data_IF_260722221637
#
_entry.id   IF_260722221637
#
_cell.length_a   1.000
_cell.length_b   1.000
_cell.length_c   1.000
_cell.angle_alpha   90.00
_cell.angle_beta   90.00
_cell.angle_gamma   90.00
#
_symmetry.space_group_name_H-M   'P 1'
#
loop_
_entity.id
_entity.type
_entity.pdbx_description
1 polymer ?
#
# COMPACT_ATOMS: atom_id res chain seq x y z
N UNK A 1 -30.53 23.70 -6.95
CA UNK A 1 -29.87 23.06 -5.94
C UNK A 1 -28.11 23.40 -6.60
N UNK A 2 -27.71 23.26 -5.32
CA UNK A 2 -25.99 23.65 -5.55
C UNK A 2 -25.80 21.87 -6.37
N UNK A 3 -24.38 22.39 -6.52
CA UNK A 3 -24.13 20.71 -7.31
C UNK A 3 -23.77 19.79 -6.15
N UNK A 4 -23.20 20.16 -4.85
CA UNK A 4 -23.37 19.16 -3.46
C UNK A 4 -25.01 18.83 -3.01
N UNK A 5 -26.12 19.80 -2.80
CA UNK A 5 -26.79 19.31 -2.71
C UNK A 5 -27.52 18.48 -3.80
N UNK A 6 -26.98 18.29 -5.12
CA UNK A 6 -27.74 17.75 -6.50
C UNK A 6 -27.07 16.11 -5.90
N UNK A 7 -25.57 16.11 -5.68
CA UNK A 7 -25.27 14.50 -5.28
C UNK A 7 -25.87 14.17 -4.08
N UNK A 8 -25.50 15.07 -2.95
CA UNK A 8 -26.64 14.12 -1.67
C UNK A 8 -28.26 13.76 -1.53
N UNK A 9 -28.81 14.55 -2.89
CA UNK A 9 -30.30 13.93 -2.91
C UNK A 9 -30.02 12.63 -3.78
N UNK A 10 -29.28 12.69 -4.68
CA UNK A 10 -29.37 11.50 -5.98
C UNK A 10 -28.65 10.28 -5.22
N UNK A 11 -27.69 10.31 -4.06
CA UNK A 11 -27.21 9.63 -3.04
C UNK A 11 -28.25 8.98 -2.17
N UNK A 12 -29.09 9.81 -1.89
CA UNK A 12 -30.21 9.63 -0.63
C UNK A 12 -31.25 8.70 -1.44
N UNK A 13 -31.80 9.16 -2.66
CA UNK A 13 -32.65 8.41 -3.18
C UNK A 13 -32.39 7.24 -3.47
N UNK A 14 -30.44 6.67 -4.06
CA UNK A 14 -30.66 5.74 -3.81
C UNK A 14 -30.18 5.00 -2.87
N UNK A 15 -30.84 4.84 -1.93
CA UNK A 15 -30.58 4.85 -0.28
C UNK A 15 -29.19 4.22 0.26
N UNK A 16 -28.03 5.20 -0.33
CA UNK A 16 -26.58 4.97 -0.01
C UNK A 16 -26.52 5.86 1.45
N UNK A 17 -25.19 5.56 2.34
CA UNK A 17 -24.47 5.53 3.33
C UNK A 17 -23.25 6.95 2.64
N UNK A 18 -23.16 8.11 3.06
CA UNK A 18 -21.77 8.77 2.27
C UNK A 18 -20.54 8.12 2.27
N UNK A 19 -20.61 7.30 2.74
CA UNK A 19 -19.45 5.89 3.07
C UNK A 19 -19.50 5.00 1.86
N UNK A 20 -20.88 4.70 1.68
CA UNK A 20 -21.33 3.69 1.12
C UNK A 20 -20.93 4.30 -0.71
N UNK A 21 -21.48 5.53 -0.92
CA UNK A 21 -20.88 6.09 -2.22
C UNK A 21 -19.48 6.54 -2.12
N UNK A 22 -18.79 6.76 -1.27
CA UNK A 22 -17.26 6.74 -1.20
C UNK A 22 -16.71 5.47 -1.81
N UNK A 23 -17.33 4.25 -1.04
CA UNK A 23 -16.99 2.87 -1.40
C UNK A 23 -17.63 2.64 -3.38
N UNK A 24 -17.92 3.06 -3.55
CA UNK A 24 -18.16 2.74 -4.89
C UNK A 24 -17.80 3.33 -5.78
N UNK A 25 -16.88 4.61 -5.29
CA UNK A 25 -15.93 5.92 -6.32
C UNK A 25 -14.79 5.86 -5.50
N UNK A 26 -14.81 4.38 -4.81
CA UNK A 26 -12.85 4.78 -4.47
C UNK A 26 -12.60 5.86 -3.83
N UNK A 27 -13.34 6.17 -3.52
CA UNK A 27 -13.17 7.62 -2.41
C UNK A 27 -13.46 7.47 -0.98
N UNK A 28 -12.37 8.47 -0.04
CA UNK A 28 -13.42 8.30 1.52
C UNK A 28 -14.38 8.82 1.90
N UNK A 29 -15.24 8.24 2.78
CA UNK A 29 -16.10 9.07 3.09
C UNK A 29 -16.46 10.89 3.31
N UNK A 30 -14.86 11.18 3.87
CA UNK A 30 -14.32 12.66 4.12
C UNK A 30 -14.64 13.46 2.45
N UNK A 31 -14.19 12.87 1.59
CA UNK A 31 -14.46 13.90 -0.23
C UNK A 31 -16.11 13.63 -0.30
N UNK A 32 -16.67 13.17 -0.26
CA UNK A 32 -18.12 12.80 -0.47
C UNK A 32 -18.16 14.03 0.42
N UNK A 33 -18.57 13.88 1.75
CA UNK A 33 -19.07 15.06 2.82
C UNK A 33 -18.39 16.12 2.35
N UNK A 34 -17.29 16.35 1.81
CA UNK A 34 -16.87 18.04 1.30
C UNK A 34 -17.80 18.15 0.16
N UNK A 35 -18.27 17.27 -1.05
CA UNK A 35 -18.92 17.64 -1.75
C UNK A 35 -20.23 18.14 -1.36
N UNK A 36 -20.65 17.03 -0.86
CA UNK A 36 -22.32 17.45 -0.59
C UNK A 36 -22.59 19.07 0.30
N UNK A 37 -21.17 19.29 1.16
CA UNK A 37 -21.18 20.58 1.68
C UNK A 37 -20.96 21.58 1.00
N UNK A 38 -20.83 21.67 -0.54
CA UNK A 38 -19.79 22.59 -1.15
C UNK A 38 -18.59 23.09 -0.93
N UNK A 39 -17.78 22.19 -0.25
CA UNK A 39 -16.88 22.67 0.72
C UNK A 39 -15.59 22.38 -0.42
N UNK A 40 -15.74 21.38 -1.60
CA UNK A 40 -14.66 20.84 -2.37
C UNK A 40 -15.55 20.82 -3.90
N UNK A 41 -14.87 20.47 -4.85
CA UNK A 41 -15.44 20.46 -6.20
C UNK A 41 -15.48 19.16 -6.36
N UNK A 42 -16.37 17.92 -7.31
CA UNK A 42 -15.12 16.81 -7.41
C UNK A 42 -14.97 16.90 -8.98
N UNK A 43 -13.84 16.09 -9.25
CA UNK A 43 -12.95 16.23 -10.25
C UNK A 43 -13.63 15.92 -11.68
N UNK A 44 -13.20 16.23 -12.76
CA UNK A 44 -14.18 16.19 -13.67
C UNK A 44 -14.47 14.47 -13.52
N UNK A 45 -13.47 13.31 -13.78
CA UNK A 45 -13.45 12.31 -12.93
C UNK A 45 -14.62 11.88 -12.25
N UNK A 46 -14.37 12.25 -11.77
CA UNK A 46 -15.38 11.98 -10.41
C UNK A 46 -16.75 12.30 -10.77
N UNK A 47 -16.92 13.40 -11.61
CA UNK A 47 -18.12 13.59 -12.21
C UNK A 47 -18.82 12.77 -13.30
N UNK A 48 -18.11 12.62 -14.09
CA UNK A 48 -18.49 11.11 -14.99
C UNK A 48 -18.68 9.65 -14.28
N UNK A 49 -17.81 9.27 -12.97
CA UNK A 49 -18.32 8.34 -12.20
C UNK A 49 -19.95 8.63 -11.85
N UNK A 50 -20.17 9.65 -11.32
CA UNK A 50 -21.11 10.27 -10.48
C UNK A 50 -22.84 9.95 -11.50
N UNK A 51 -22.41 10.75 -13.02
CA UNK A 51 -23.13 10.85 -14.04
C UNK A 51 -23.88 9.05 -13.98
N UNK A 52 -22.85 8.41 -14.47
CA UNK A 52 -22.86 6.36 -15.09
C UNK A 52 -23.70 6.37 -13.17
N UNK A 53 -23.29 6.52 -12.37
CA UNK A 53 -23.41 5.66 -11.16
C UNK A 53 -25.05 6.55 -10.72
N UNK A 54 -25.78 7.60 -11.14
CA UNK A 54 -27.43 8.17 -10.84
C UNK A 54 -27.92 8.12 -12.14
N UNK A 55 -27.21 7.78 -13.28
CA UNK A 55 -27.89 7.87 -14.51
C UNK A 55 -28.50 9.46 -15.07
N UNK A 56 -27.76 10.20 -14.80
CA UNK A 56 -27.94 11.41 -14.79
C UNK A 56 -27.01 12.00 -15.85
N UNK A 57 -26.82 13.41 -16.89
CA UNK A 57 -26.06 13.50 -17.82
C UNK A 57 -25.51 14.90 -16.41
N UNK A 58 -23.57 15.05 -16.87
CA UNK A 58 -22.92 15.30 -15.71
C UNK A 58 -23.31 16.82 -15.78
N UNK A 59 -24.06 17.61 -16.93
CA UNK A 59 -24.66 19.08 -17.30
C UNK A 59 -25.63 19.38 -16.11
N UNK A 60 -26.43 18.29 -15.94
CA UNK A 60 -27.31 17.83 -14.72
C UNK A 60 -27.07 18.22 -13.49
N UNK A 61 -25.71 17.61 -12.75
CA UNK A 61 -25.45 17.47 -12.15
C UNK A 61 -24.36 18.69 -11.96
N UNK A 62 -24.28 19.69 -12.66
CA UNK A 62 -23.47 20.77 -12.66
C UNK A 62 -23.97 22.42 -12.25
N UNK A 63 -25.28 22.75 -13.10
CA UNK A 63 -26.13 23.39 -13.47
C UNK A 63 -27.45 23.63 -12.75
N UNK A 64 -26.85 24.94 -11.73
CA UNK A 64 -28.01 25.08 -10.64
C UNK A 64 -29.41 25.51 -11.25
N UNK A 65 -30.13 25.51 -12.73
CA UNK A 65 -31.58 25.47 -12.67
C UNK A 65 -31.76 23.79 -13.92
N UNK A 66 -30.64 23.13 -13.73
CA UNK A 66 -31.30 21.61 -14.47
C UNK A 66 -32.12 20.71 -12.88
N UNK A 67 -33.46 20.76 -13.39
CA UNK A 67 -34.20 19.53 -12.60
C UNK A 67 -33.77 18.35 -12.82
N UNK A 68 -33.90 17.78 -11.69
CA UNK A 68 -33.52 16.43 -11.52
C UNK A 68 -34.57 15.20 -12.35
N UNK A 69 -34.58 15.18 -13.37
CA UNK A 69 -35.40 14.93 -13.74
C UNK A 69 -35.38 12.84 -14.07
N UNK A 70 -36.44 12.28 -14.04
CA UNK A 70 -36.07 10.41 -13.92
C UNK A 70 -35.50 10.19 -15.00
N UNK A 71 -34.89 8.73 -14.63
CA UNK A 71 -33.89 7.79 -16.10
C UNK A 71 -34.78 8.19 -17.18
N UNK A 72 -33.79 8.83 -18.47
CA UNK A 72 -33.83 8.41 -19.83
C UNK A 72 -34.46 7.20 -20.05
N UNK A 73 -35.89 7.37 -20.57
CA UNK A 73 -36.04 6.35 -21.42
C UNK A 73 -35.53 5.91 -23.28
N UNK A 74 -34.98 4.74 -23.24
CA UNK A 74 -34.03 5.20 -25.13
C UNK A 74 -35.11 5.59 -26.17
N UNK A 75 -34.50 6.91 -26.18
CA UNK A 75 -35.19 7.34 -27.51
C UNK A 75 -34.11 7.67 -28.16
N UNK A 76 -33.80 6.59 -29.71
CA UNK A 76 -33.49 6.73 -30.87
C UNK A 76 -34.45 7.99 -31.19
N UNK A 77 -33.58 9.09 -31.88
CA UNK A 77 -33.85 10.27 -32.72
C UNK A 77 -32.88 10.44 -33.66
N UNK A 78 -32.54 10.38 -35.02
CA UNK A 78 -32.04 11.36 -35.80
C UNK A 78 -33.62 11.90 -36.95
N UNK A 79 -32.85 13.07 -36.96
CA UNK A 79 -33.88 14.22 -37.39
C UNK A 79 -34.42 14.17 -38.93
N UNK A 80 -35.31 14.40 -39.43
CA UNK A 80 -36.63 14.15 -40.05
C UNK A 80 -36.25 14.32 -42.24
N UNK A 81 -37.64 13.62 -42.25
CA UNK A 81 -38.29 13.94 -43.61
C UNK A 81 -37.75 12.80 -44.47
N UNK A 82 -38.97 12.33 -44.81
CA UNK A 82 -39.80 11.63 -45.32
C UNK A 82 -40.58 10.92 -45.33
N UNK A 83 -41.98 11.49 -45.66
CA UNK A 83 -43.33 11.06 -45.81
C UNK A 83 -43.87 9.43 -45.85
N UNK A 84 -45.08 9.40 -45.21
CA UNK A 84 -46.17 8.28 -45.47
C UNK A 84 -45.76 6.72 -46.32
N UNK A 85 -45.96 5.79 -45.42
CA UNK A 85 -47.14 4.82 -45.39
C UNK A 85 -47.36 3.11 -44.61
N UNK A 86 -48.16 2.93 -44.44
CA UNK A 86 -48.14 1.55 -43.17
C UNK A 86 -47.78 -0.08 -43.92
N UNK A 87 -47.00 -0.12 -43.25
CA UNK A 87 -46.94 -2.28 -43.25
C UNK A 87 -46.95 -2.66 -42.04
N UNK A 88 -47.83 -3.26 -41.85
CA UNK A 88 -48.66 -4.35 -40.49
C UNK A 88 -47.33 -5.69 -40.78
N UNK A 89 -46.79 -5.59 -39.52
CA UNK A 89 -46.35 -7.02 -38.67
C UNK A 89 -45.92 -7.27 -37.37
N UNK A 90 -47.23 -7.13 -36.32
CA UNK A 90 -47.01 -6.76 -35.44
C UNK A 90 -46.87 -8.32 -34.73
N UNK A 91 -46.02 -9.74 -35.37
CA UNK A 91 -45.76 -10.75 -34.28
C UNK A 91 -44.32 -11.60 -34.26
N UNK A 92 -43.53 -10.97 -34.90
CA UNK A 92 -42.20 -11.27 -35.15
C UNK A 92 -40.92 -10.73 -33.59
N UNK A 93 -41.35 -9.45 -33.79
CA UNK A 93 -40.53 -8.58 -33.05
C UNK A 93 -40.73 -9.17 -31.67
N UNK A 94 -41.75 -9.49 -31.10
CA UNK A 94 -41.99 -9.93 -29.82
C UNK A 94 -41.99 -11.32 -28.96
N UNK A 95 -41.33 -11.78 -30.45
CA UNK A 95 -40.98 -13.32 -30.10
C UNK A 95 -39.60 -13.67 -29.97
N UNK A 96 -39.36 -12.69 -31.07
CA UNK A 96 -37.34 -12.67 -30.87
C UNK A 96 -36.80 -11.85 -29.43
N UNK A 97 -37.79 -10.74 -28.56
CA UNK A 97 -37.38 -10.15 -27.02
C UNK A 97 -37.62 -11.26 -26.76
N UNK A 98 -38.86 -12.05 -26.82
CA UNK A 98 -38.93 -13.14 -25.67
C UNK A 98 -37.87 -14.48 -25.62
N UNK A 99 -37.47 -15.03 -26.84
CA UNK A 99 -36.50 -15.47 -26.87
C UNK A 99 -34.84 -14.63 -25.78
N UNK A 100 -34.60 -14.26 -26.58
CA UNK A 100 -33.45 -12.92 -26.25
C UNK A 100 -33.83 -12.85 -24.48
N UNK A 101 -34.59 -12.65 -24.11
CA UNK A 101 -34.90 -12.33 -22.67
C UNK A 101 -34.67 -13.32 -21.83
N UNK A 102 -35.45 -14.75 -22.30
CA UNK A 102 -35.46 -15.67 -22.27
C UNK A 102 -34.15 -16.91 -22.04
N UNK A 103 -33.29 -16.25 -23.16
CA UNK A 103 -31.76 -16.80 -23.21
C UNK A 103 -31.02 -16.05 -22.14
N UNK A 104 -31.09 -14.58 -21.71
CA UNK A 104 -30.92 -14.22 -20.84
C UNK A 104 -30.84 -14.31 -19.38
N UNK A 105 -32.05 -14.63 -19.02
CA UNK A 105 -32.36 -15.74 -17.95
C UNK A 105 -31.48 -16.81 -17.59
N UNK A 106 -31.71 -17.82 -18.73
CA UNK A 106 -31.05 -19.28 -18.75
C UNK A 106 -29.45 -18.51 -18.46
N UNK A 107 -28.63 -17.89 -19.16
CA UNK A 107 -27.71 -17.50 -18.76
C UNK A 107 -27.27 -16.65 -17.27
N UNK A 108 -28.34 -15.98 -16.90
CA UNK A 108 -27.94 -15.80 -15.53
C UNK A 108 -27.96 -16.78 -14.19
N UNK A 109 -29.21 -17.72 -14.70
CA UNK A 109 -28.98 -18.63 -13.64
C UNK A 109 -27.91 -19.55 -13.96
N UNK A 110 -27.28 -20.18 -15.07
CA UNK A 110 -26.26 -20.76 -15.55
C UNK A 110 -24.93 -19.89 -14.34
N UNK A 111 -25.10 -18.63 -14.71
CA UNK A 111 -24.04 -18.16 -14.03
C UNK A 111 -23.95 -17.82 -12.35
N UNK A 112 -25.42 -17.77 -11.75
CA UNK A 112 -25.25 -17.79 -10.39
C UNK A 112 -25.03 -19.70 -10.08
N UNK A 113 -25.15 -20.63 -10.98
CA UNK A 113 -25.10 -21.88 -10.24
C UNK A 113 -23.69 -22.10 -10.28
N UNK A 114 -22.84 -21.34 -11.53
CA UNK A 114 -21.43 -21.64 -11.64
C UNK A 114 -20.50 -20.63 -10.10
N UNK A 115 -21.57 -19.76 -9.99
CA UNK A 115 -21.16 -18.73 -8.50
C UNK A 115 -21.30 -19.63 -7.54
N UNK A 116 -22.55 -20.03 -6.97
CA UNK A 116 -22.87 -20.98 -6.02
C UNK A 116 -21.92 -22.32 -5.92
N UNK A 117 -21.63 -22.78 -7.07
CA UNK A 117 -20.68 -23.60 -7.08
C UNK A 117 -19.74 -23.16 -6.41
N UNK A 118 -18.68 -22.44 -7.27
CA UNK A 118 -17.29 -21.90 -7.01
C UNK A 118 -17.75 -21.54 -4.98
N UNK A 119 -18.86 -21.09 -4.57
CA UNK A 119 -18.79 -20.59 -3.54
C UNK A 119 -18.75 -21.40 -2.29
N UNK A 120 -19.52 -22.95 -2.68
CA UNK A 120 -19.39 -23.77 -2.17
C UNK A 120 -18.40 -25.05 -2.22
N UNK A 121 -17.60 -24.82 -3.43
CA UNK A 121 -16.11 -25.52 -3.54
C UNK A 121 -15.40 -24.54 -2.39
N UNK A 122 -15.41 -23.54 -2.51
CA UNK A 122 -14.35 -22.33 -1.22
C UNK A 122 -14.90 -22.77 0.07
N UNK A 123 -15.73 -23.07 0.26
CA UNK A 123 -16.61 -23.68 1.52
C UNK A 123 -16.08 -24.96 1.94
N UNK A 124 -15.84 -26.01 1.20
CA UNK A 124 -14.87 -27.15 1.15
C UNK A 124 -13.75 -26.91 1.67
N UNK A 125 -13.04 -25.87 0.91
CA UNK A 125 -11.76 -26.09 1.29
C UNK A 125 -11.45 -25.29 2.07
N UNK A 126 -11.89 -24.17 2.80
CA UNK A 126 -12.27 -23.90 4.25
C UNK A 126 -12.15 -24.07 5.03
N UNK A 127 -13.57 -25.46 4.86
CA UNK A 127 -13.98 -26.63 6.29
C UNK A 127 -12.43 -27.43 5.87
N UNK A 128 -11.76 -28.18 4.82
CA UNK A 128 -10.94 -28.64 5.02
C UNK A 128 -9.49 -28.44 5.61
N UNK A 129 -9.18 -27.01 5.41
CA UNK A 129 -8.50 -26.25 6.17
C UNK A 129 -8.58 -26.41 7.42
N UNK A 130 -10.04 -26.03 7.79
CA UNK A 130 -10.44 -25.99 9.38
C UNK A 130 -10.64 -27.28 9.98
N UNK A 131 -10.51 -28.53 9.46
CA UNK A 131 -10.34 -30.18 9.58
C UNK A 131 -8.88 -30.61 9.87
N UNK A 132 -8.02 -29.82 8.73
CA UNK A 132 -6.65 -29.67 8.97
C UNK A 132 -5.76 -28.67 10.45
N UNK A 133 -6.23 -27.51 10.48
CA UNK A 133 -6.05 -26.87 11.38
C UNK A 133 -7.37 -27.36 12.58
N UNK A 134 -7.00 -27.86 13.63
CA UNK A 134 -8.22 -28.22 14.67
C UNK A 134 -8.72 -27.03 15.76
N UNK A 135 -9.95 -26.74 16.37
CA UNK A 135 -10.02 -25.37 16.86
C UNK A 135 -9.39 -24.64 17.13
N UNK A 136 -8.84 -23.45 16.39
CA UNK A 136 -8.17 -22.28 16.47
C UNK A 136 -8.74 -21.73 17.13
N UNK A 137 -9.05 -21.42 18.89
CA UNK A 137 -9.01 -20.83 19.78
C UNK A 137 -7.82 -19.64 19.86
N UNK A 138 -7.83 -19.27 19.09
CA UNK A 138 -7.18 -17.83 19.21
C UNK A 138 -7.28 -16.93 20.28
N UNK A 139 -6.69 -17.06 21.35
CA UNK A 139 -6.15 -16.58 22.35
C UNK A 139 -5.46 -15.19 22.07
N UNK A 140 -6.60 -14.36 22.09
CA UNK A 140 -5.29 -12.68 22.20
C UNK A 140 -5.63 -12.60 23.46
N UNK A 141 -4.26 -12.71 24.46
CA UNK A 141 -3.87 -11.68 25.51
C UNK A 141 -4.76 -10.01 25.33
N UNK A 142 -5.51 -9.32 26.39
CA UNK A 142 -5.85 -8.11 26.37
C UNK A 142 -4.59 -7.81 27.01
N UNK A 143 -4.85 -6.39 25.83
CA UNK A 143 -3.10 -5.57 25.76
C UNK A 143 -3.01 -4.78 26.87
N UNK A 144 -3.23 -4.94 27.86
CA UNK A 144 -3.25 -4.30 29.04
C UNK A 144 -2.07 -4.86 30.36
N UNK A 145 -1.76 -5.67 30.54
CA UNK A 145 -0.78 -6.50 31.41
C UNK A 145 0.39 -7.11 31.44
N UNK A 146 0.25 -8.27 30.10
CA UNK A 146 1.14 -9.57 30.26
C UNK A 146 1.55 -10.09 28.89
N UNK A 147 2.15 -9.37 28.37
CA UNK A 147 3.77 -9.61 27.53
C UNK A 147 4.22 -11.00 28.33
N UNK A 148 4.44 -12.03 27.73
CA UNK A 148 5.47 -12.88 28.41
C UNK A 148 4.85 -13.99 29.36
N UNK A 149 3.37 -13.84 29.86
CA UNK A 149 2.91 -14.22 31.20
C UNK A 149 3.75 -15.69 31.66
N UNK A 150 3.79 -16.38 30.19
CA UNK A 150 3.63 -17.53 29.93
C UNK A 150 4.93 -18.56 29.60
N UNK A 151 6.06 -17.18 29.25
CA UNK A 151 7.54 -17.57 28.98
C UNK A 151 7.67 -17.57 30.86
N UNK A 152 8.79 -18.71 30.95
CA UNK A 152 9.73 -18.85 32.20
C UNK A 152 11.07 -18.07 31.61
N UNK A 153 11.25 -17.94 30.51
CA UNK A 153 12.50 -16.91 29.96
C UNK A 153 12.28 -16.79 28.65
N UNK A 154 12.76 -15.98 27.66
CA UNK A 154 12.87 -15.24 26.46
C UNK A 154 13.61 -14.75 26.06
N UNK A 155 14.23 -14.48 24.70
CA UNK A 155 15.55 -13.50 24.55
C UNK A 155 14.86 -13.20 22.74
N UNK A 156 14.63 -12.36 22.34
CA UNK A 156 14.98 -11.83 21.05
C UNK A 156 15.99 -11.03 20.37
N UNK A 157 16.63 -11.20 19.57
CA UNK A 157 17.40 -10.28 18.55
C UNK A 157 16.97 -9.79 17.00
N UNK A 158 17.05 -9.18 16.38
CA UNK A 158 16.63 -8.52 15.25
C UNK A 158 18.03 -8.18 14.78
N UNK A 159 18.57 -8.22 13.72
CA UNK A 159 19.17 -7.91 12.83
C UNK A 159 19.66 -7.84 11.68
N UNK A 160 19.63 -7.33 10.85
CA UNK A 160 20.05 -6.92 8.95
C UNK A 160 20.35 -8.74 8.52
N UNK A 161 19.72 -9.60 7.40
CA UNK A 161 19.99 -10.56 7.04
C UNK A 161 21.49 -10.63 6.56
N UNK A 162 22.25 -11.48 6.86
CA UNK A 162 23.60 -11.77 6.49
C UNK A 162 23.45 -12.20 4.84
N UNK A 163 22.57 -12.69 4.69
CA UNK A 163 22.61 -13.37 3.22
C UNK A 163 21.23 -12.67 2.18
N UNK A 164 20.90 -12.00 2.79
CA UNK A 164 19.76 -10.68 2.20
C UNK A 164 19.70 -9.47 3.25
N UNK A 165 20.40 -8.26 2.64
CA UNK A 165 20.11 -6.82 3.11
C UNK A 165 18.71 -6.50 3.35
N UNK A 166 18.02 -7.02 2.30
CA UNK A 166 16.52 -6.57 2.62
C UNK A 166 15.24 -6.42 3.60
N UNK A 167 15.99 -8.18 4.30
CA UNK A 167 15.74 -8.57 4.94
C UNK A 167 15.74 -8.56 6.29
N UNK A 168 15.36 -8.82 7.38
CA UNK A 168 15.55 -8.68 8.93
C UNK A 168 15.84 -10.15 9.38
N UNK A 169 16.64 -11.12 9.71
CA UNK A 169 17.29 -11.54 10.82
C UNK A 169 16.45 -11.89 12.09
N UNK A 170 15.52 -12.90 12.42
CA UNK A 170 14.81 -12.38 13.71
C UNK A 170 15.28 -13.93 14.49
N UNK A 171 16.34 -13.37 15.64
CA UNK A 171 16.55 -14.85 16.34
C UNK A 171 15.89 -14.73 17.51
N UNK A 172 15.21 -15.57 17.93
CA UNK A 172 14.63 -16.07 19.07
C UNK A 172 14.49 -17.09 19.41
N UNK A 173 14.38 -17.07 21.29
CA UNK A 173 14.61 -18.09 22.01
C UNK A 173 13.39 -17.93 23.41
N UNK A 174 12.26 -18.90 23.21
CA UNK A 174 11.40 -18.91 24.09
C UNK A 174 11.38 -20.62 25.29
N UNK A 175 11.61 -20.06 26.45
CA UNK A 175 10.89 -21.33 27.36
C UNK A 175 9.72 -21.35 27.78
N UNK A 176 8.54 -22.23 27.69
CA UNK A 176 7.07 -21.97 28.23
C UNK A 176 7.21 -22.42 29.78
N UNK A 177 6.41 -21.49 30.22
CA UNK A 177 6.59 -22.12 32.04
C UNK A 177 6.14 -23.49 32.38
N UNK A 178 4.97 -23.99 31.03
CA UNK A 178 4.48 -25.28 30.75
C UNK A 178 5.05 -26.33 29.55
N UNK A 179 5.92 -26.83 29.58
CA UNK A 179 6.22 -27.90 28.73
C UNK A 179 5.34 -29.22 28.38
N UNK A 180 4.69 -29.70 27.64
CA UNK A 180 4.34 -30.70 27.40
C UNK A 180 4.61 -31.69 26.61
N UNK A 181 4.62 -32.90 26.76
CA UNK A 181 5.21 -34.23 26.10
C UNK A 181 4.74 -34.33 24.65
N UNK A 182 5.29 -34.45 24.15
CA UNK A 182 5.18 -34.68 22.56
C UNK A 182 4.71 -33.36 21.60
N UNK A 183 4.70 -31.83 22.45
CA UNK A 183 4.45 -30.78 21.47
C UNK A 183 5.53 -30.51 20.44
N UNK A 184 4.97 -30.25 19.25
CA UNK A 184 6.13 -29.35 18.50
C UNK A 184 5.70 -28.24 18.35
N UNK A 185 6.81 -27.24 17.82
CA UNK A 185 6.87 -26.02 18.04
C UNK A 185 7.44 -24.97 17.06
N UNK A 186 6.59 -24.19 16.37
CA UNK A 186 7.21 -23.19 15.27
C UNK A 186 7.38 -21.82 16.16
N UNK A 187 7.88 -20.73 15.57
CA UNK A 187 8.21 -19.39 15.49
C UNK A 187 7.21 -18.70 14.56
N UNK A 188 6.39 -17.93 15.28
CA UNK A 188 5.48 -17.22 13.77
C UNK A 188 5.71 -15.55 14.16
N UNK A 189 6.30 -15.15 13.28
CA UNK A 189 6.15 -13.90 12.75
C UNK A 189 5.06 -12.94 12.10
N UNK A 190 4.25 -11.94 13.08
CA UNK A 190 3.19 -11.27 11.93
C UNK A 190 3.57 -9.84 12.47
N UNK A 191 2.98 -9.45 10.99
CA UNK A 191 3.05 -7.55 10.83
C UNK A 191 1.73 -7.74 9.54
N UNK A 192 0.49 -7.09 10.12
CA UNK A 192 -0.52 -7.02 9.75
C UNK A 192 -1.23 -8.29 8.98
N UNK A 193 -1.48 -8.45 7.81
CA UNK A 193 -2.06 -9.19 7.38
C UNK A 193 -0.59 -10.96 6.82
N UNK A 194 0.45 -10.32 6.57
CA UNK A 194 1.74 -10.82 6.53
C UNK A 194 2.36 -11.80 7.75
N UNK A 195 2.64 -13.03 7.68
CA UNK A 195 2.99 -14.19 7.86
C UNK A 195 4.14 -14.58 8.00
N UNK A 196 5.41 -15.00 8.74
CA UNK A 196 6.28 -16.21 8.23
C UNK A 196 6.93 -16.91 9.63
N UNK A 197 7.26 -18.09 9.10
CA UNK A 197 7.06 -18.89 10.35
C UNK A 197 8.61 -20.11 10.13
N UNK A 198 9.34 -20.70 11.29
CA UNK A 198 9.98 -21.14 10.96
C UNK A 198 9.84 -22.45 12.20
N UNK A 199 10.24 -24.10 12.05
CA UNK A 199 10.27 -24.65 13.11
C UNK A 199 11.34 -24.46 13.99
N UNK A 200 11.05 -24.77 15.49
CA UNK A 200 11.47 -24.66 16.56
C UNK A 200 12.97 -25.28 16.82
N UNK A 201 13.79 -25.58 17.19
CA UNK A 201 14.82 -26.22 18.08
C UNK A 201 14.52 -26.22 19.27
N UNK A 202 14.57 -27.70 20.19
CA UNK A 202 14.04 -27.70 21.30
C UNK A 202 15.16 -28.27 21.78
N UNK A 203 15.97 -27.37 22.59
CA UNK A 203 17.41 -27.18 23.61
C UNK A 203 17.28 -26.75 25.23
N UNK A 204 16.18 -27.54 26.11
CA UNK A 204 15.67 -26.88 27.40
C UNK A 204 15.36 -25.48 26.88
N UNK A 205 14.22 -25.38 25.86
CA UNK A 205 13.48 -24.56 25.32
C UNK A 205 13.41 -24.43 24.01
N UNK A 206 12.74 -23.72 23.13
CA UNK A 206 12.45 -23.42 21.71
C UNK A 206 13.22 -22.18 21.33
N UNK A 207 13.94 -22.34 20.31
CA UNK A 207 14.64 -21.74 19.53
C UNK A 207 14.71 -21.62 18.19
N UNK A 208 14.26 -20.93 17.49
CA UNK A 208 14.53 -20.28 16.23
C UNK A 208 15.33 -18.82 15.36
N UNK A 209 15.37 -18.97 13.81
CA UNK A 209 15.76 -18.00 13.40
C UNK A 209 15.00 -17.99 11.95
N UNK A 210 14.42 -16.68 11.85
CA UNK A 210 13.59 -16.39 10.79
C UNK A 210 14.06 -15.01 9.98
N UNK A 211 14.14 -15.36 8.58
CA UNK A 211 14.48 -14.49 7.64
C UNK A 211 13.09 -13.22 7.45
N UNK A 212 12.84 -12.19 7.69
CA UNK A 212 11.58 -11.91 7.23
C UNK A 212 11.78 -10.48 6.53
N UNK A 213 11.27 -9.87 5.88
CA UNK A 213 11.03 -8.64 5.11
C UNK A 213 11.08 -7.70 5.57
N UNK A 214 12.08 -6.44 5.40
CA UNK A 214 11.71 -5.02 6.38
C UNK A 214 10.38 -4.63 6.15
N UNK A 215 9.66 -4.87 7.26
CA UNK A 215 8.60 -4.21 7.96
C UNK A 215 9.12 -3.66 8.93
N UNK A 216 7.73 -2.54 9.46
CA UNK A 216 8.17 -1.34 9.85
C UNK A 216 7.55 -1.86 11.47
N UNK A 217 6.53 -2.53 11.76
CA UNK A 217 5.97 -3.39 12.85
C UNK A 217 6.22 -4.91 12.94
N UNK A 218 6.20 -5.51 13.82
CA UNK A 218 5.94 -7.16 13.57
C UNK A 218 5.92 -7.41 15.47
N UNK A 219 4.92 -8.91 15.69
CA UNK A 219 4.96 -9.40 16.79
C UNK A 219 6.08 -10.98 16.05
N UNK A 220 6.29 -11.86 17.40
CA UNK A 220 6.90 -12.76 17.58
C UNK A 220 5.96 -13.78 18.19
N UNK A 221 5.43 -14.83 17.79
CA UNK A 221 4.71 -15.55 18.79
C UNK A 221 5.54 -16.89 18.73
N UNK A 222 5.46 -17.82 20.05
CA UNK A 222 5.67 -19.17 19.66
C UNK A 222 4.31 -20.18 19.63
N UNK A 223 4.53 -20.62 18.50
CA UNK A 223 3.43 -21.44 18.45
C UNK A 223 3.43 -23.27 18.76
N UNK A 224 3.00 -23.53 19.89
CA UNK A 224 3.16 -24.68 20.20
C UNK A 224 1.58 -25.49 20.34
N UNK A 225 1.75 -27.08 19.56
CA UNK A 225 0.39 -27.81 19.10
C UNK A 225 0.62 -28.84 19.85
N UNK A 226 -0.12 -29.34 20.61
CA UNK A 226 -0.05 -30.61 21.45
C UNK A 226 -0.41 -31.75 20.33
N UNK A 227 0.05 -33.25 20.90
CA UNK A 227 -0.97 -34.32 20.22
C UNK A 227 -1.52 -34.32 19.66
N UNK A 228 -2.84 -33.60 20.21
CA UNK A 228 -4.29 -33.81 20.37
C UNK A 228 -4.83 -32.71 19.39
N UNK A 229 -3.98 -31.77 19.05
CA UNK A 229 -3.83 -30.85 17.81
C UNK A 229 -4.11 -29.69 18.39
N UNK A 230 -4.15 -29.31 19.89
CA UNK A 230 -4.64 -28.07 20.34
C UNK A 230 -3.22 -27.47 20.19
N UNK A 231 -3.92 -25.83 20.01
CA UNK A 231 -2.63 -24.98 19.49
C UNK A 231 -2.48 -23.82 20.66
N UNK A 232 -1.46 -23.50 21.62
CA UNK A 232 -1.13 -22.27 22.60
C UNK A 232 -0.14 -21.74 21.41
N UNK A 233 -0.53 -20.55 21.37
CA UNK A 233 0.08 -19.57 20.98
C UNK A 233 0.57 -18.32 21.75
N UNK A 234 2.02 -18.58 22.36
CA UNK A 234 2.62 -17.65 23.49
C UNK A 234 3.25 -16.44 22.74
N UNK A 235 3.02 -15.34 22.61
CA UNK A 235 3.56 -14.05 22.67
C UNK A 235 4.92 -14.09 23.30
N UNK A 236 6.21 -13.17 22.11
CA UNK A 236 7.01 -13.58 22.42
C UNK A 236 7.93 -12.13 22.40
N UNK A 237 7.64 -11.44 21.83
CA UNK A 237 7.87 -9.93 22.02
C UNK A 237 6.99 -9.54 20.45
N UNK A 238 7.14 -8.17 20.75
CA UNK A 238 6.78 -6.90 19.84
C UNK A 238 7.38 -5.69 19.10
N UNK A 239 7.88 -5.24 18.14
CA UNK A 239 8.70 -4.68 17.88
C UNK A 239 8.33 -3.92 16.34
N UNK A 240 9.05 -2.29 17.07
CA UNK A 240 8.19 -1.41 16.67
C UNK A 240 9.41 -0.13 16.01
N UNK A 241 9.05 1.00 15.10
CA UNK A 241 9.79 1.66 14.32
C UNK A 241 11.59 0.75 13.77
N UNK A 242 11.29 -0.36 13.10
CA UNK A 242 12.05 -0.90 12.41
C UNK A 242 12.77 -0.28 11.10
N UNK A 243 11.97 -0.02 10.48
CA UNK A 243 12.38 1.01 9.60
C UNK A 243 13.16 1.98 9.41
N UNK A 244 12.74 3.22 10.67
CA UNK A 244 13.98 4.07 11.01
C UNK A 244 14.92 3.66 11.46
N UNK A 245 15.01 2.00 12.59
CA UNK A 245 16.29 1.33 12.95
C UNK A 245 17.19 0.78 12.16
N UNK A 246 16.45 -0.01 10.90
CA UNK A 246 16.91 -0.90 9.64
C UNK A 246 17.19 0.21 8.61
N UNK A 247 17.45 1.24 8.50
CA UNK A 247 17.42 2.07 7.19
C UNK A 247 18.01 3.30 7.57
N UNK A 248 18.73 4.31 6.36
CA UNK A 248 18.74 5.40 6.15
C UNK A 248 17.77 6.43 5.78
N UNK A 249 17.83 7.50 6.92
CA UNK A 249 16.70 8.52 5.56
C UNK A 249 17.75 9.55 5.28
N UNK A 250 17.83 9.62 3.84
CA UNK A 250 18.55 10.57 3.17
C UNK A 250 18.00 11.98 2.70
N UNK A 251 18.08 12.95 3.18
CA UNK A 251 18.00 14.24 2.52
C UNK A 251 19.12 15.10 1.75
N UNK A 252 18.91 15.65 0.44
CA UNK A 252 19.99 16.66 0.33
C UNK A 252 19.74 18.34 -0.45
N UNK A 253 20.01 19.00 -0.32
CA UNK A 253 20.11 20.29 -0.62
C UNK A 253 20.88 21.23 -0.72
N UNK A 254 20.48 22.21 -1.88
CA UNK A 254 21.71 23.04 -1.82
C UNK A 254 21.88 24.14 -0.68
N UNK A 255 22.88 24.42 -0.07
CA UNK A 255 22.90 25.07 1.34
C UNK A 255 23.25 26.51 0.95
N UNK A 256 24.32 26.88 -0.24
CA UNK A 256 24.52 27.99 -0.86
C UNK A 256 24.94 28.09 -2.47
N UNK A 257 24.18 27.05 -3.34
CA UNK A 257 24.55 26.90 -4.51
C UNK A 257 23.17 27.31 -5.32
N UNK A 258 23.48 26.90 -6.63
CA UNK A 258 22.71 26.79 -7.66
C UNK A 258 23.03 26.24 -8.98
N UNK A 259 22.13 25.66 -9.75
CA UNK A 259 22.16 25.88 -10.59
C UNK A 259 22.19 27.51 -11.86
N UNK A 260 23.35 27.44 -13.00
CA UNK A 260 23.37 28.92 -13.19
C UNK A 260 23.56 28.53 -14.40
N UNK A 261 23.09 29.78 -15.78
CA UNK A 261 23.17 29.21 -17.31
C UNK A 261 23.08 30.59 -17.64
N UNK A 262 24.47 30.71 -18.90
CA UNK A 262 24.96 32.11 -19.22
C UNK A 262 24.07 32.09 -20.84
N UNK A 263 23.25 31.58 -21.09
CA UNK A 263 22.81 31.32 -22.80
C UNK A 263 23.66 30.04 -23.68
N UNK A 264 24.58 29.80 -23.04
CA UNK A 264 25.51 28.67 -23.94
C UNK A 264 25.47 27.59 -22.68
N UNK A 265 25.96 27.63 -21.76
CA UNK A 265 26.37 26.80 -20.60
C UNK A 265 26.14 26.57 -19.47
N UNK A 266 25.70 25.54 -18.75
CA UNK A 266 25.45 25.75 -17.51
C UNK A 266 26.18 25.12 -16.83
N UNK A 267 26.19 26.01 -15.15
CA UNK A 267 27.03 25.66 -14.42
C UNK A 267 26.48 25.21 -13.07
N UNK A 268 26.79 23.98 -12.02
CA UNK A 268 26.29 24.04 -10.98
C UNK A 268 27.41 23.91 -9.74
N UNK A 269 27.34 24.94 -8.93
CA UNK A 269 28.51 25.27 -7.80
C UNK A 269 27.66 25.84 -6.90
N UNK A 270 28.31 25.24 -5.91
CA UNK A 270 27.85 25.72 -4.34
C UNK A 270 28.36 24.73 -3.82
N UNK A 271 28.05 24.66 -2.01
CA UNK A 271 27.80 23.80 -1.08
C UNK A 271 26.52 23.01 -1.12
N UNK A 272 26.13 21.59 -1.21
CA UNK A 272 25.64 20.66 -0.88
C UNK A 272 25.59 20.57 0.67
N UNK A 273 24.47 20.33 1.01
CA UNK A 273 23.95 19.74 2.36
C UNK A 273 23.43 18.44 2.08
N UNK A 274 24.22 17.49 2.86
CA UNK A 274 23.32 15.90 2.89
C UNK A 274 23.44 15.88 3.93
N UNK A 275 22.04 15.46 4.90
CA UNK A 275 21.48 14.84 5.82
C UNK A 275 21.27 13.98 5.94
N UNK A 276 21.79 12.86 6.89
CA UNK A 276 21.79 11.51 7.09
C UNK A 276 20.88 11.44 8.66
N UNK A 277 19.61 10.73 8.44
CA UNK A 277 19.10 10.37 9.80
C UNK A 277 19.26 9.03 10.21
N UNK A 278 20.31 8.46 11.08
CA UNK A 278 20.19 7.12 11.59
C UNK A 278 19.89 6.63 13.05
N UNK A 279 18.63 5.70 12.62
CA UNK A 279 17.54 5.06 13.85
C UNK A 279 18.67 5.08 15.39
N UNK A 280 19.55 4.21 15.16
CA UNK A 280 20.55 3.56 15.99
C UNK A 280 21.74 3.19 15.31
N UNK A 281 22.93 1.94 15.99
CA UNK A 281 24.09 1.45 15.78
C UNK A 281 24.26 0.56 14.34
N UNK A 282 22.87 0.20 14.24
CA UNK A 282 22.47 -1.29 13.36
C UNK A 282 22.97 -1.31 12.19
N UNK A 283 22.55 0.07 11.84
CA UNK A 283 22.42 0.69 10.40
C UNK A 283 23.09 2.26 10.10
N UNK A 284 24.59 1.75 9.84
CA UNK A 284 25.35 3.29 9.38
C UNK A 284 25.68 3.63 8.35
N UNK A 285 26.39 4.95 7.78
CA UNK A 285 26.58 5.25 6.51
C UNK A 285 28.01 4.83 6.52
N UNK A 286 28.26 4.45 5.27
CA UNK A 286 29.91 3.79 5.63
C UNK A 286 30.15 4.89 4.15
N UNK A 287 29.78 5.01 3.29
CA UNK A 287 30.40 5.99 1.73
C UNK A 287 29.46 6.77 1.67
N UNK A 288 29.51 7.86 0.87
CA UNK A 288 28.63 8.59 0.03
C UNK A 288 29.02 9.62 -1.48
N UNK A 289 28.31 9.93 -2.09
CA UNK A 289 29.02 10.80 -3.40
C UNK A 289 27.66 11.47 -3.57
N UNK A 290 28.00 12.76 -4.38
CA UNK A 290 26.78 14.03 -4.50
C UNK A 290 27.14 13.57 -6.28
N UNK A 291 26.10 13.03 -7.24
CA UNK A 291 25.55 12.92 -8.60
C UNK A 291 25.52 14.00 -9.32
N UNK A 292 25.83 13.91 -10.22
CA UNK A 292 25.19 15.01 -12.07
C UNK A 292 24.59 14.45 -12.89
N UNK A 293 23.50 14.43 -12.68
CA UNK A 293 22.60 13.87 -13.87
C UNK A 293 22.40 14.76 -15.46
N UNK A 294 22.51 14.23 -16.78
CA UNK A 294 21.89 14.80 -17.69
C UNK A 294 21.27 14.23 -18.57
N UNK A 295 19.88 14.74 -18.76
CA UNK A 295 18.75 13.65 -19.29
C UNK A 295 18.82 12.35 -19.02
N UNK A 296 18.76 11.90 -17.80
CA UNK A 296 18.69 10.76 -17.01
C UNK A 296 19.81 9.56 -16.81
N UNK A 297 20.86 10.29 -17.46
CA UNK A 297 22.85 9.90 -16.82
C UNK A 297 23.72 10.75 -16.37
N UNK A 298 24.14 9.53 -15.41
CA UNK A 298 25.17 10.42 -14.51
C UNK A 298 26.29 10.89 -15.69
N UNK A 299 26.64 11.78 -15.46
CA UNK A 299 28.02 12.72 -16.14
C UNK A 299 29.30 12.84 -15.23
N UNK A 300 29.29 13.42 -14.00
CA UNK A 300 29.79 13.56 -12.71
C UNK A 300 29.26 13.18 -11.55
N UNK A 301 30.45 12.75 -10.63
CA UNK A 301 30.46 12.50 -9.20
C UNK A 301 31.46 13.63 -8.56
N UNK A 302 30.89 13.39 -7.00
CA UNK A 302 31.76 14.31 -6.21
C UNK A 302 31.71 13.46 -4.73
N UNK A 303 33.03 12.76 -4.33
CA UNK A 303 32.45 11.75 -3.25
C UNK A 303 32.35 12.62 -1.81
N UNK A 304 31.64 12.09 -0.82
CA UNK A 304 31.51 13.11 0.33
C UNK A 304 32.20 12.46 1.15
N UNK A 305 33.17 13.36 1.99
CA UNK A 305 34.40 13.27 2.34
C UNK A 305 33.76 12.92 4.18
N UNK A 306 34.93 12.43 4.55
CA UNK A 306 35.16 11.89 6.38
C UNK A 306 33.51 12.15 6.69
N UNK A 307 32.57 10.49 6.28
CA UNK A 307 31.72 9.80 6.46
C UNK A 307 32.10 8.68 7.74
N UNK A 308 31.67 9.71 9.35
CA UNK A 308 31.82 8.90 10.57
C UNK A 308 30.98 7.64 10.63
N UNK A 309 31.19 6.42 10.47
CA UNK A 309 30.89 4.94 11.41
C UNK A 309 30.62 5.20 12.82
N UNK A 310 29.69 4.41 12.70
CA UNK A 310 29.03 4.08 14.36
C UNK A 310 28.30 5.39 15.28
N UNK A 311 27.76 6.38 13.87
CA UNK A 311 26.87 7.47 14.45
C UNK A 311 25.53 7.25 14.60
N UNK A 312 24.50 7.51 15.67
CA UNK A 312 23.35 7.77 15.66
C UNK A 312 22.75 9.08 15.51
N UNK A 313 21.75 8.91 15.06
CA UNK A 313 20.60 10.28 15.51
C UNK A 313 20.87 11.04 13.61
N UNK A 314 20.95 12.59 13.88
CA UNK A 314 20.81 13.61 12.58
C UNK A 314 22.48 13.65 12.12
N UNK A 315 22.79 13.71 11.02
CA UNK A 315 24.60 14.09 10.82
C UNK A 315 24.43 14.87 9.50
N UNK A 316 24.85 15.90 9.22
CA UNK A 316 24.95 16.81 8.14
C UNK A 316 26.45 16.45 7.50
N UNK A 317 26.77 16.60 6.27
CA UNK A 317 27.56 16.66 5.82
C UNK A 317 27.77 17.74 4.62
N UNK A 318 28.42 18.28 4.46
CA UNK A 318 28.82 19.37 3.69
C UNK A 318 29.90 19.21 2.42
N UNK A 319 29.11 19.07 1.43
CA UNK A 319 30.00 18.81 -0.20
C UNK A 319 30.34 19.90 -1.45
N UNK A 320 31.47 20.43 -1.25
CA UNK A 320 31.33 21.75 -2.40
C UNK A 320 31.63 21.52 -4.05
N UNK A 321 30.67 21.50 -4.10
CA UNK A 321 30.66 21.38 -6.37
C UNK A 321 30.95 22.48 -6.71
N UNK A 322 31.47 22.13 -8.04
CA UNK A 322 32.03 23.50 -8.78
C UNK A 322 32.18 22.58 -10.26
N UNK A 323 30.63 22.51 -10.98
CA UNK A 323 30.74 21.82 -12.31
C UNK A 323 30.78 23.06 -12.80
N UNK A 324 31.49 22.93 -14.15
CA UNK A 324 31.66 24.79 -15.02
C UNK A 324 31.35 23.75 -16.40
N UNK A 325 30.88 24.85 -17.61
CA UNK A 325 30.78 24.58 -18.76
C UNK A 325 30.26 23.00 -19.23
N UNK A 326 29.00 23.00 -18.66
CA UNK A 326 28.09 21.93 -19.07
C UNK A 326 27.23 22.16 -20.28
N UNK A 327 27.17 21.50 -21.21
CA UNK A 327 26.67 21.75 -22.37
C UNK A 327 25.03 21.79 -22.25
N UNK A 328 24.24 22.37 -22.95
CA UNK A 328 22.59 22.30 -22.33
C UNK A 328 22.38 23.32 -21.28
N UNK A 329 20.56 23.25 -21.60
CA UNK A 329 20.52 24.07 -20.11
C UNK A 329 20.06 23.52 -19.05
N UNK A 330 20.12 24.00 -17.79
CA UNK A 330 19.82 23.86 -16.52
C UNK A 330 18.71 22.65 -16.48
N UNK A 331 17.26 22.71 -16.91
CA UNK A 331 16.62 22.09 -16.93
C UNK A 331 16.68 20.55 -17.69
N UNK A 332 17.75 20.44 -18.34
CA UNK A 332 18.70 18.89 -18.38
C UNK A 332 18.82 18.45 -17.25
N UNK A 333 19.36 19.60 -16.07
CA UNK A 333 20.39 18.65 -15.01
C UNK A 333 19.45 18.07 -13.89
N UNK A 334 20.18 17.42 -13.42
CA UNK A 334 19.30 16.88 -11.67
C UNK A 334 20.74 16.42 -10.94
N UNK A 335 20.97 17.01 -9.74
CA UNK A 335 21.40 16.34 -8.72
C UNK A 335 20.63 15.15 -7.74
N UNK A 336 21.71 14.16 -7.43
CA UNK A 336 21.43 13.61 -6.58
C UNK A 336 22.29 13.15 -5.60
N UNK A 337 21.89 12.69 -4.15
CA UNK A 337 23.18 12.36 -3.10
C UNK A 337 22.83 10.78 -3.10
N UNK A 338 23.60 10.20 -2.74
CA UNK A 338 23.61 8.81 -2.65
C UNK A 338 24.53 8.77 -1.34
N UNK A 339 24.08 7.39 -0.51
CA UNK A 339 24.49 6.82 0.94
C UNK A 339 24.54 5.47 0.95
N UNK A 340 25.85 4.78 1.00
CA UNK A 340 25.86 3.48 0.98
C UNK A 340 25.85 3.07 2.31
N UNK A 341 25.33 2.40 3.15
CA UNK A 341 25.51 1.57 4.48
C UNK A 341 26.74 0.17 4.69
N UNK A 342 26.56 0.27 6.02
CA UNK A 342 27.55 -0.98 6.33
C UNK A 342 27.21 -2.18 5.99
N UNK A 343 25.64 -2.25 5.09
CA UNK A 343 25.29 -3.63 4.38
C UNK A 343 24.99 -3.92 3.19
N UNK A 344 25.57 -2.62 2.22
CA UNK A 344 26.19 -2.26 0.78
C UNK A 344 24.78 -1.64 -0.21
N UNK A 345 23.49 -1.42 1.32
CA UNK A 345 22.16 -0.83 0.39
C UNK A 345 22.47 0.75 0.44
N UNK A 346 21.82 0.97 -1.16
CA UNK A 346 22.30 2.50 -1.56
C UNK A 346 20.56 3.41 -1.50
N UNK A 347 20.76 4.55 -0.47
CA UNK A 347 19.63 5.27 -0.14
C UNK A 347 20.52 6.26 -0.87
N UNK A 348 19.28 7.17 -1.99
CA UNK A 348 19.47 8.31 -2.32
C UNK A 348 18.11 9.59 -2.21
N UNK A 349 18.54 10.57 -2.58
CA UNK A 349 17.87 11.69 -2.22
C UNK A 349 18.24 12.73 -3.14
N UNK A 350 16.79 13.02 -4.11
CA UNK A 350 16.85 13.95 -5.49
C UNK A 350 16.72 15.34 -4.79
N UNK A 351 17.55 16.33 -5.38
CA UNK A 351 17.44 17.63 -5.23
C UNK A 351 16.22 18.16 -5.79
N UNK A 352 15.20 18.92 -5.06
CA UNK A 352 14.45 19.80 -5.11
C UNK A 352 14.97 21.07 -6.14
N UNK A 353 14.37 21.03 -7.26
CA UNK A 353 15.60 22.09 -8.19
C UNK A 353 14.74 23.59 -7.82
#
# INVERSE_FOLDING_TARGET
MTTGEKIAALRKEQGMSQEALGEKLGLSRQAVSKWEADQAVPTMDNLMELSKLFGVPVDTLLRPDAELMPKAEDSDESWPGAENQPVRNGNRKWKIAAIAAAGLLCVSVVCSAVSLWRVLAMQQQIDTLRMQSGPSTIYYPDNTSAENSDLADWSENVTVDPQNADNLLVTVSAVPKEMLDGETAKFVVRSGDQSWECDAENKNGYSGKISVPLVDTFSVYLTLTSTDGEIRNIMVASEYDLKQRFSLEVRAWWENGSFSFNGKTTSASGNVATHIYCGDDSVTPVSGRILLYQNGKQIKEKKIENIETGVSGDVYYYTQVDWRDLEGGFDQYQLKAEITDNYGRVYSSEFFQ
#
